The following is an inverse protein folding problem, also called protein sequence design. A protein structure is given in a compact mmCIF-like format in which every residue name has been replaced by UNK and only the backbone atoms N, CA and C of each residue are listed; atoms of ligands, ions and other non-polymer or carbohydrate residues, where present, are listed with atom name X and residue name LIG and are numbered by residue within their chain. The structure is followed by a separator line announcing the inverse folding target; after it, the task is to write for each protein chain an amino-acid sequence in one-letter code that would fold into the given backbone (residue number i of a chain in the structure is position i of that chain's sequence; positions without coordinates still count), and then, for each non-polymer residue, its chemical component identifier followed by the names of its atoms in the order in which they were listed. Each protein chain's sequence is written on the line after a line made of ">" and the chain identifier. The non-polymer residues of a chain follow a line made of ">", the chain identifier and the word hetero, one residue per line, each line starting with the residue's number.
data_IF_531239387525
#
_entry.id   IF_531239387525
#
_cell.length_a   1.000
_cell.length_b   1.000
_cell.length_c   1.000
_cell.angle_alpha   90.00
_cell.angle_beta   90.00
_cell.angle_gamma   90.00
#
_symmetry.space_group_name_H-M   'P 1'
#
loop_
_entity.id
_entity.type
_entity.pdbx_description
1 polymer ?
#
# COMPACT_ATOMS: atom_id res chain seq x y z
N UNK A 1 10.87 -14.75 4.66
CA UNK A 1 10.03 -13.83 3.35
C UNK A 1 11.15 -12.15 2.89
N UNK A 2 11.16 -12.26 1.61
CA UNK A 2 11.69 -11.22 0.91
C UNK A 2 10.39 -10.21 0.57
N UNK A 3 10.55 -8.98 1.12
CA UNK A 3 10.28 -7.43 0.42
C UNK A 3 10.75 -6.35 0.13
N UNK A 4 9.89 -6.14 -1.13
CA UNK A 4 10.72 -4.98 -1.48
C UNK A 4 9.63 -3.99 -1.04
N UNK A 5 9.88 -2.37 -0.79
CA UNK A 5 8.61 -1.70 -0.44
C UNK A 5 9.07 -0.51 -0.81
N UNK A 6 8.12 0.48 -1.22
CA UNK A 6 8.00 1.57 -1.68
C UNK A 6 6.98 2.65 -0.89
N UNK A 7 6.98 3.67 -1.64
CA UNK A 7 5.63 5.23 -1.23
C UNK A 7 5.85 6.19 -1.76
N UNK A 8 4.51 6.64 -1.50
CA UNK A 8 4.56 8.24 -2.11
C UNK A 8 5.00 8.28 -3.89
N UNK A 9 4.38 7.42 -4.08
CA UNK A 9 4.81 7.53 -5.86
C UNK A 9 4.04 8.84 -6.46
N UNK A 10 2.80 9.27 -5.81
CA UNK A 10 2.51 10.57 -6.52
C UNK A 10 2.46 10.64 -8.07
N UNK A 11 1.67 9.64 -8.87
CA UNK A 11 1.39 9.63 -10.25
C UNK A 11 1.10 10.74 -10.35
N UNK A 12 1.43 11.13 -11.34
CA UNK A 12 0.55 12.25 -12.56
C UNK A 12 0.37 14.17 -11.42
N UNK A 13 1.87 13.88 -10.24
CA UNK A 13 2.35 15.18 -10.12
C UNK A 13 3.05 15.88 -11.03
N UNK A 14 2.62 17.08 -11.49
CA UNK A 14 3.40 18.17 -11.94
C UNK A 14 4.07 19.68 -10.96
N UNK A 15 5.38 19.59 -10.95
CA UNK A 15 6.13 20.96 -10.14
C UNK A 15 6.33 21.78 -10.61
N UNK A 16 6.77 22.91 -9.93
CA UNK A 16 6.96 24.30 -11.27
C UNK A 16 5.99 24.48 -11.71
N UNK A 17 4.95 24.36 -11.48
CA UNK A 17 3.52 24.95 -12.24
C UNK A 17 3.73 23.79 -14.14
N UNK A 18 4.83 23.12 -14.68
CA UNK A 18 4.83 22.78 -15.66
C UNK A 18 5.67 21.72 -15.77
N UNK A 19 6.37 21.26 -14.80
CA UNK A 19 7.48 20.32 -15.12
C UNK A 19 6.28 18.80 -14.84
N UNK A 20 6.20 18.16 -15.88
CA UNK A 20 5.62 16.38 -15.61
C UNK A 20 6.47 15.43 -15.16
N UNK A 21 6.38 15.02 -13.89
CA UNK A 21 6.72 14.05 -13.75
C UNK A 21 7.07 12.33 -13.84
N UNK A 22 6.30 12.30 -15.53
CA UNK A 22 6.31 10.83 -15.99
C UNK A 22 7.07 10.54 -16.64
N UNK A 23 7.90 10.95 -16.80
CA UNK A 23 9.35 10.46 -17.21
C UNK A 23 10.21 9.29 -16.17
N UNK A 24 10.09 10.63 -14.61
CA UNK A 24 11.24 9.85 -13.90
C UNK A 24 9.95 8.81 -13.36
N UNK A 25 9.02 8.54 -13.30
CA UNK A 25 7.48 7.83 -12.91
C UNK A 25 8.11 6.47 -13.84
N UNK A 26 8.38 6.36 -15.21
CA UNK A 26 8.76 5.28 -15.89
C UNK A 26 9.97 5.24 -15.63
N UNK A 27 11.14 5.65 -15.50
CA UNK A 27 12.55 5.32 -14.91
C UNK A 27 12.38 4.63 -13.82
N UNK A 28 11.63 5.11 -12.73
CA UNK A 28 11.51 4.27 -11.86
C UNK A 28 11.11 3.28 -11.61
N UNK A 29 9.60 2.94 -12.34
CA UNK A 29 9.24 1.67 -12.78
C UNK A 29 10.11 0.76 -13.41
N UNK A 30 11.09 1.16 -14.30
CA UNK A 30 11.83 0.55 -14.93
C UNK A 30 12.84 -0.07 -13.91
N UNK A 31 13.48 0.48 -13.14
CA UNK A 31 14.34 0.70 -12.39
C UNK A 31 13.63 -1.01 -10.82
N UNK A 32 12.44 -0.43 -10.96
CA UNK A 32 11.35 -1.74 -9.94
C UNK A 32 11.63 -2.94 -10.50
N UNK A 33 10.72 -3.22 -11.98
CA UNK A 33 11.11 -4.01 -12.86
C UNK A 33 12.43 -4.91 -12.40
N UNK A 34 13.51 -4.09 -12.77
CA UNK A 34 14.62 -5.17 -13.05
C UNK A 34 15.35 -5.71 -11.55
N UNK A 35 15.02 -5.14 -10.14
CA UNK A 35 15.22 -5.15 -8.84
C UNK A 35 14.25 -6.62 -8.71
N UNK A 36 12.80 -6.41 -9.20
CA UNK A 36 11.57 -7.70 -9.37
C UNK A 36 12.24 -9.08 -9.53
N UNK A 37 12.91 -8.91 -10.86
CA UNK A 37 13.72 -9.66 -11.77
C UNK A 37 14.83 -10.22 -10.92
N UNK A 38 15.46 -9.79 -10.48
CA UNK A 38 16.81 -9.96 -9.48
C UNK A 38 16.57 -10.30 -8.78
N UNK A 39 15.69 -10.03 -7.71
CA UNK A 39 15.56 -10.41 -6.32
C UNK A 39 14.27 -10.93 -5.71
N UNK A 40 13.39 -11.37 -6.74
CA UNK A 40 12.20 -12.33 -6.61
C UNK A 40 11.81 -12.10 -5.31
N UNK A 41 11.11 -11.16 -4.98
CA UNK A 41 10.40 -11.28 -3.57
C UNK A 41 9.38 -11.56 -3.66
N UNK A 42 9.05 -12.16 -2.71
CA UNK A 42 7.57 -12.72 -1.83
C UNK A 42 6.30 -11.61 -2.01
N UNK A 43 6.81 -10.57 -1.63
CA UNK A 43 5.89 -9.04 -1.94
C UNK A 43 6.91 -7.69 -2.14
N UNK A 44 5.56 -7.28 -3.38
CA UNK A 44 6.56 -5.80 -3.85
C UNK A 44 5.44 -4.98 -2.48
N UNK A 45 5.69 -4.07 -1.33
CA UNK A 45 4.34 -3.21 -0.56
C UNK A 45 4.44 -1.73 -0.92
N UNK A 46 3.37 -1.14 -1.62
CA UNK A 46 3.61 0.49 -1.63
C UNK A 46 2.54 0.99 -0.43
N UNK A 47 3.19 1.87 -0.17
CA UNK A 47 2.88 2.35 1.16
C UNK A 47 1.93 3.68 1.14
N UNK A 48 1.06 3.80 0.52
CA UNK A 48 0.34 4.88 0.77
C UNK A 48 0.28 6.28 -0.49
N UNK A 49 0.01 7.02 -0.98
CA UNK A 49 0.50 8.40 -1.77
C UNK A 49 0.23 7.80 -2.76
N UNK A 50 -0.13 6.58 -3.79
CA UNK A 50 -0.23 6.53 -5.26
C UNK A 50 0.03 7.28 -6.28
N UNK A 51 -1.30 8.45 -5.86
CA UNK A 51 -1.94 9.20 -6.82
C UNK A 51 -1.45 10.83 -6.29
N UNK A 52 -0.75 11.52 -6.97
CA UNK A 52 -0.85 12.93 -6.51
C UNK A 52 -2.22 13.50 -5.54
N UNK A 53 -3.68 13.46 -6.51
CA UNK A 53 -4.54 13.67 -6.26
C UNK A 53 -5.25 12.67 -6.00
N UNK A 54 -6.32 13.12 -5.58
CA UNK A 54 -7.77 12.45 -5.30
C UNK A 54 -8.65 11.88 -6.88
N UNK A 55 -8.86 12.25 -7.29
CA UNK A 55 -9.10 12.65 -8.92
C UNK A 55 -8.15 12.29 -9.79
N UNK A 56 -7.16 11.58 -10.26
CA UNK A 56 -6.23 11.33 -11.36
C UNK A 56 -6.91 11.36 -12.39
N UNK A 57 -6.31 11.71 -13.62
CA UNK A 57 -6.84 11.65 -15.24
C UNK A 57 -6.76 10.02 -15.67
N UNK A 58 -7.29 10.18 -16.69
CA UNK A 58 -7.50 8.41 -17.27
C UNK A 58 -6.38 8.17 -17.70
N UNK A 59 -5.44 9.15 -18.48
CA UNK A 59 -4.11 8.84 -18.55
C UNK A 59 -2.94 8.57 -17.46
N UNK A 60 -3.28 8.88 -16.50
CA UNK A 60 -2.31 8.69 -14.82
C UNK A 60 -3.04 7.09 -14.78
N UNK A 61 -4.13 6.72 -15.01
CA UNK A 61 -4.57 5.70 -14.09
C UNK A 61 -4.49 4.76 -15.23
N UNK A 62 -4.25 4.65 -16.70
CA UNK A 62 -3.99 4.12 -17.23
C UNK A 62 -2.53 3.49 -17.10
N UNK A 63 -1.62 4.75 -16.61
CA UNK A 63 -0.08 4.38 -16.38
C UNK A 63 0.39 3.67 -15.24
N UNK A 64 -0.65 3.65 -14.33
CA UNK A 64 -0.82 2.77 -13.17
C UNK A 64 -1.17 1.17 -13.53
N UNK A 65 -2.13 0.99 -14.11
CA UNK A 65 -2.21 0.07 -14.66
C UNK A 65 -1.38 -0.61 -15.29
N UNK A 66 -1.16 -0.35 -16.66
CA UNK A 66 -0.07 -0.56 -16.92
C UNK A 66 1.17 -1.21 -16.36
N UNK A 67 2.37 -0.35 -15.91
CA UNK A 67 2.95 -0.55 -14.60
C UNK A 67 2.81 -1.64 -13.42
N UNK A 68 1.33 -1.71 -13.08
CA UNK A 68 1.81 -3.17 -11.95
C UNK A 68 1.24 -3.99 -12.81
N UNK A 69 0.51 -4.50 -14.00
CA UNK A 69 0.06 -5.37 -14.85
C UNK A 69 1.65 -6.19 -15.37
N UNK A 70 2.27 -4.78 -16.04
CA UNK A 70 3.42 -5.69 -16.27
C UNK A 70 4.04 -5.60 -15.47
N UNK A 71 4.84 -5.43 -14.01
CA UNK A 71 5.24 -6.20 -12.88
C UNK A 71 4.60 -7.40 -12.60
N UNK A 72 3.29 -7.22 -12.81
CA UNK A 72 2.81 -9.31 -12.14
C UNK A 72 3.51 -10.06 -13.59
N UNK A 73 3.79 -9.60 -15.08
CA UNK A 73 3.77 -10.55 -16.04
C UNK A 73 5.50 -10.27 -15.72
N UNK A 74 6.28 -9.92 -15.20
CA UNK A 74 7.98 -10.21 -14.93
C UNK A 74 7.83 -11.01 -13.65
N UNK A 75 6.60 -10.72 -12.65
CA UNK A 75 7.16 -11.31 -11.43
C UNK A 75 5.58 -12.38 -10.89
N UNK A 76 5.43 -13.47 -11.65
CA UNK A 76 3.87 -13.70 -11.54
C UNK A 76 3.45 -14.24 -10.02
N UNK A 77 4.31 -14.90 -9.45
CA UNK A 77 4.50 -15.16 -8.31
C UNK A 77 4.15 -13.92 -6.90
N UNK A 78 4.71 -12.90 -7.06
CA UNK A 78 5.23 -12.02 -6.38
C UNK A 78 3.77 -11.52 -6.05
N UNK A 79 3.32 -11.01 -4.79
CA UNK A 79 2.11 -10.17 -4.49
C UNK A 79 2.38 -8.93 -4.54
N UNK A 80 1.57 -7.86 -5.23
CA UNK A 80 1.64 -6.26 -4.64
C UNK A 80 0.41 -6.74 -4.14
N UNK A 81 1.01 -5.38 -3.00
CA UNK A 81 0.33 -4.81 -1.54
C UNK A 81 0.08 -3.58 -1.66
N UNK A 82 -1.19 -2.63 -2.18
CA UNK A 82 -0.98 -1.49 -2.10
C UNK A 82 -1.84 -1.06 -0.95
N UNK A 83 -1.67 -0.01 -0.51
CA UNK A 83 -2.18 0.92 0.20
C UNK A 83 -2.90 2.11 -0.19
N UNK A 84 -3.94 2.95 0.58
CA UNK A 84 -4.35 4.55 0.15
C UNK A 84 -3.39 5.23 1.15
N UNK A 85 -2.60 6.58 0.72
CA UNK A 85 -2.18 7.09 1.63
C UNK A 85 -3.33 8.60 2.00
N UNK A 86 -2.89 9.76 2.06
CA UNK A 86 -3.93 10.82 2.23
C UNK A 86 -4.09 11.95 0.93
N UNK A 87 -3.08 11.58 0.15
CA UNK A 87 -3.55 11.92 -1.28
C UNK A 87 -4.33 11.30 -1.99
N UNK A 88 -4.51 10.02 -1.66
CA UNK A 88 -5.54 9.24 -2.30
C UNK A 88 -6.89 9.16 -2.12
N UNK A 89 -8.08 8.77 -2.83
CA UNK A 89 -8.95 8.49 -2.71
C UNK A 89 -9.45 7.15 -2.66
N UNK A 90 -9.64 6.92 -0.70
CA UNK A 90 -9.78 5.35 -0.41
C UNK A 90 -10.83 4.37 -1.42
N UNK A 91 -12.01 4.99 -1.19
CA UNK A 91 -12.86 4.32 -2.41
C UNK A 91 -12.38 3.63 -4.03
N UNK A 92 -11.71 4.68 -4.77
CA UNK A 92 -11.49 4.50 -6.32
C UNK A 92 -9.69 3.45 -5.65
N UNK A 93 -9.10 3.76 -5.15
CA UNK A 93 -8.36 2.98 -4.69
C UNK A 93 -8.90 1.22 -4.36
N UNK A 94 -9.60 0.94 -3.53
CA UNK A 94 -10.59 -0.20 -3.49
C UNK A 94 -11.51 -0.73 -4.53
N UNK A 95 -12.02 0.11 -5.47
CA UNK A 95 -13.07 0.13 -6.46
C UNK A 95 -12.71 -1.06 -7.17
N UNK A 96 -11.73 -1.66 -7.68
CA UNK A 96 -11.16 -2.73 -8.35
C UNK A 96 -10.52 -3.46 -7.69
N UNK A 97 -10.67 -3.46 -6.49
CA UNK A 97 -9.89 -4.64 -5.75
C UNK A 97 -9.96 -6.03 -6.05
N UNK A 98 -11.17 -6.24 -6.34
CA UNK A 98 -11.18 -7.91 -6.73
C UNK A 98 -11.24 -8.30 -8.13
N UNK A 99 -10.90 -7.37 -9.24
CA UNK A 99 -10.66 -7.34 -10.16
C UNK A 99 -8.66 -7.99 -10.32
N UNK A 100 -7.85 -6.90 -9.11
CA UNK A 100 -6.80 -7.45 -9.35
C UNK A 100 -5.93 -8.72 -8.67
N UNK A 101 -7.30 -8.96 -7.89
CA UNK A 101 -6.76 -10.00 -6.59
C UNK A 101 -6.63 -11.49 -7.78
N UNK A 102 -7.04 -11.30 -8.93
CA UNK A 102 -6.47 -11.93 -10.40
C UNK A 102 -4.90 -12.04 -10.36
N UNK A 103 -4.52 -10.83 -10.95
CA UNK A 103 -2.80 -10.82 -10.61
C UNK A 103 -2.20 -10.93 -9.33
N UNK A 104 -2.52 -11.48 -8.16
CA UNK A 104 -2.04 -11.56 -6.92
C UNK A 104 -1.73 -9.93 -6.62
N UNK A 105 -2.42 -9.38 -6.76
CA UNK A 105 -2.88 -7.51 -6.46
C UNK A 105 -3.63 -7.26 -5.35
N UNK A 106 -3.12 -6.71 -4.12
CA UNK A 106 -3.94 -6.54 -2.91
C UNK A 106 -4.48 -4.98 -2.96
N UNK A 107 -5.03 -4.26 -3.34
CA UNK A 107 -5.90 -2.82 -2.78
C UNK A 107 -6.47 -2.47 -1.84
N UNK A 108 -6.18 -1.58 -1.39
CA UNK A 108 -6.39 -1.55 0.73
C UNK A 108 -6.63 -0.25 0.56
N UNK A 109 -7.73 0.28 -0.06
CA UNK A 109 -8.08 1.84 0.09
C UNK A 109 -9.26 2.19 1.13
N UNK A 110 -9.65 1.43 1.35
CA UNK A 110 -11.11 2.28 2.81
C UNK A 110 -9.89 1.71 4.13
N UNK A 111 -10.33 2.39 5.00
CA UNK A 111 -9.60 2.31 6.61
C UNK A 111 -11.12 1.51 7.16
N UNK A 112 -10.28 0.30 8.15
CA UNK A 112 -12.06 0.39 9.33
C UNK A 112 -12.39 0.93 9.61
N UNK A 113 -13.61 1.45 9.71
CA UNK A 113 -14.77 2.01 10.34
C UNK A 113 -14.30 2.04 11.72
N UNK A 114 -14.85 3.42 12.11
CA UNK A 114 -14.35 3.29 13.82
C UNK A 114 -15.13 2.48 14.93
N UNK A 115 -16.54 2.08 14.39
CA UNK A 115 -17.29 0.85 14.99
C UNK A 115 -17.04 -0.43 14.68
N UNK A 116 -16.15 -0.74 13.53
CA UNK A 116 -15.78 -2.07 13.63
C UNK A 116 -15.24 -3.31 14.48
N UNK A 117 -14.95 -2.45 15.89
CA UNK A 117 -14.67 -3.38 17.00
C UNK A 117 -16.46 -4.02 17.66
N UNK A 118 -17.15 -2.93 17.29
CA UNK A 118 -18.67 -3.51 17.44
C UNK A 118 -19.13 -4.74 16.74
N UNK A 119 -18.37 -4.70 15.35
CA UNK A 119 -19.16 -5.74 14.69
C UNK A 119 -18.53 -7.12 14.91
N UNK A 120 -19.60 -7.78 14.05
CA UNK A 120 -18.81 -9.51 14.00
C UNK A 120 -17.72 -9.66 13.65
N UNK A 121 -16.69 -10.94 14.13
CA UNK A 121 -15.50 -11.02 13.92
C UNK A 121 -15.29 -11.32 12.42
N UNK A 122 -13.99 -11.31 11.74
CA UNK A 122 -13.93 -11.45 10.31
C UNK A 122 -13.84 -10.20 9.60
N UNK A 123 -13.87 -8.92 9.99
CA UNK A 123 -13.53 -7.85 9.06
C UNK A 123 -12.12 -7.47 9.40
N UNK A 124 -11.39 -8.15 10.08
CA UNK A 124 -9.81 -7.85 10.29
C UNK A 124 -8.94 -8.42 9.12
N UNK A 125 -9.70 -10.02 8.64
CA UNK A 125 -8.71 -10.28 7.28
C UNK A 125 -8.74 -9.58 6.26
N UNK A 126 -9.56 -8.55 5.81
CA UNK A 126 -9.24 -7.45 4.97
C UNK A 126 -8.03 -6.59 4.85
N UNK A 127 -7.39 -6.72 5.68
CA UNK A 127 -6.16 -5.96 6.09
C UNK A 127 -4.68 -6.90 6.28
N UNK A 128 -4.97 -8.49 6.53
CA UNK A 128 -4.27 -9.49 7.04
C UNK A 128 -4.29 -10.09 5.24
N UNK A 129 -3.02 -10.01 5.48
CA UNK A 129 -2.64 -10.96 3.37
C UNK A 129 -1.24 -11.93 4.23
N UNK A 130 -2.04 -12.71 3.73
CA UNK A 130 -1.04 -14.32 4.01
C UNK A 130 -0.34 -14.53 2.82
N UNK A 131 0.97 -14.98 3.11
CA UNK A 131 2.15 -14.91 1.70
C UNK A 131 2.66 -16.28 2.12
N UNK A 132 3.15 -17.39 1.07
CA UNK A 132 3.76 -18.34 1.60
C UNK A 132 4.40 -18.44 2.74
N UNK A 133 5.42 -17.26 2.97
CA UNK A 133 6.05 -17.14 4.10
C UNK A 133 6.24 -16.17 5.17
N UNK A 134 4.85 -15.49 5.13
CA UNK A 134 4.59 -14.87 6.25
C UNK A 134 3.44 -13.96 6.00
N UNK A 135 3.34 -12.78 7.07
CA UNK A 135 1.96 -12.00 6.36
C UNK A 135 2.11 -10.54 6.43
N UNK A 136 0.81 -10.03 5.90
CA UNK A 136 1.40 -8.38 5.51
C UNK A 136 -0.02 -8.01 6.30
N UNK A 137 0.53 -7.39 7.21
CA UNK A 137 -0.65 -6.16 7.97
C UNK A 137 -0.50 -4.94 7.17
N UNK A 138 -1.71 -4.84 6.40
CA UNK A 138 -1.49 -3.69 5.53
C UNK A 138 -2.57 -2.73 6.16
N UNK A 139 -1.85 -1.28 6.20
CA UNK A 139 -3.40 -0.11 7.14
C UNK A 139 -3.38 0.98 5.76
N UNK A 140 -4.34 1.41 5.31
CA UNK A 140 -4.37 2.55 4.73
C UNK A 140 -4.31 3.59 5.12
N UNK A 141 -4.29 4.61 4.80
CA UNK A 141 -4.52 5.92 5.78
C UNK A 141 -5.56 6.25 6.55
N UNK A 142 -5.04 6.68 8.04
CA UNK A 142 -6.12 6.83 8.56
C UNK A 142 -6.45 7.75 9.71
N UNK A 143 -6.87 8.96 9.26
CA UNK A 143 -7.28 9.98 9.94
C UNK A 143 -7.66 9.45 11.58
N UNK A 144 -6.84 10.54 12.87
CA UNK A 144 -6.88 10.44 14.21
C UNK A 144 -6.60 9.28 14.60
N UNK A 145 -6.68 8.68 15.87
CA UNK A 145 -6.35 7.49 16.86
C UNK A 145 -7.18 6.63 16.34
N UNK A 146 -6.59 5.54 16.48
CA UNK A 146 -6.87 4.07 15.73
C UNK A 146 -6.49 2.77 16.26
N UNK A 147 -5.93 3.32 18.06
CA UNK A 147 -5.00 2.24 18.62
C UNK A 147 -5.65 0.71 18.99
N UNK A 148 -6.74 0.94 19.10
CA UNK A 148 -7.82 -0.22 19.60
C UNK A 148 -7.90 -0.96 18.00
N UNK A 149 -8.29 -0.30 17.04
CA UNK A 149 -8.42 -1.00 15.51
C UNK A 149 -7.18 -1.94 15.15
N UNK A 150 -6.19 -1.26 15.11
CA UNK A 150 -4.42 -1.05 14.99
C UNK A 150 -4.79 -2.60 15.70
N UNK A 151 -4.84 -2.53 17.41
CA UNK A 151 -4.45 -4.20 18.22
C UNK A 151 -5.30 -5.28 17.42
N UNK A 152 -6.78 -4.77 17.40
CA UNK A 152 -7.45 -6.07 17.15
C UNK A 152 -7.60 -6.48 15.99
N UNK A 153 -6.60 -5.91 14.49
CA UNK A 153 -6.03 -6.45 13.38
C UNK A 153 -4.52 -7.17 13.60
N UNK A 154 -3.74 -6.57 14.65
CA UNK A 154 -2.70 -7.39 15.09
C UNK A 154 -2.74 -8.90 15.99
N UNK A 155 -3.80 -8.61 16.74
CA UNK A 155 -4.10 -9.62 17.72
C UNK A 155 -5.09 -10.98 16.78
N UNK A 156 -5.59 -10.71 15.66
CA UNK A 156 -5.89 -11.48 15.20
C UNK A 156 -5.35 -12.07 14.19
N UNK A 157 -3.94 -11.43 13.57
CA UNK A 157 -3.00 -12.27 12.64
C UNK A 157 -2.19 -12.92 13.76
N UNK A 158 -2.15 -12.57 14.44
CA UNK A 158 -1.17 -13.84 15.51
C UNK A 158 -2.32 -15.06 15.77
N UNK A 159 -3.60 -14.72 16.27
CA UNK A 159 -4.44 -16.03 16.04
C UNK A 159 -4.30 -16.77 14.79
N UNK A 160 -4.17 -16.24 13.91
CA UNK A 160 -4.15 -17.05 12.41
C UNK A 160 -2.45 -17.64 12.12
N UNK A 161 -1.87 -16.97 12.89
CA UNK A 161 -0.44 -16.98 12.57
C UNK A 161 -0.36 -18.32 13.45
N UNK A 162 -0.20 -19.64 13.21
CA UNK A 162 0.25 -20.75 13.99
C UNK A 162 0.97 -21.52 14.50
N UNK A 163 2.10 -21.05 12.97
CA UNK A 163 3.49 -21.69 12.37
C UNK A 163 4.25 -20.31 13.14
N UNK A 164 4.02 -19.38 13.70
CA UNK A 164 4.92 -18.33 14.20
C UNK A 164 5.85 -17.40 12.80
N UNK A 165 5.14 -17.33 11.84
CA UNK A 165 5.96 -16.76 10.37
C UNK A 165 6.06 -15.23 10.64
N UNK A 166 6.91 -14.65 9.79
CA UNK A 166 6.90 -13.04 10.00
C UNK A 166 6.08 -12.58 9.91
N UNK A 167 5.51 -11.30 10.28
CA UNK A 167 4.52 -10.69 10.34
C UNK A 167 5.20 -9.00 9.62
N UNK A 168 4.94 -8.52 8.98
CA UNK A 168 5.25 -7.00 8.23
C UNK A 168 3.86 -6.14 8.51
N UNK A 169 3.82 -5.41 9.43
CA UNK A 169 2.77 -4.33 9.01
C UNK A 169 3.53 -2.96 8.27
N UNK A 170 2.87 -2.73 7.09
CA UNK A 170 2.64 -1.54 6.20
C UNK A 170 2.32 -0.64 6.41
N UNK A 171 2.17 0.70 6.80
CA UNK A 171 1.07 1.72 7.08
C UNK A 171 1.48 3.09 6.04
N UNK A 172 0.82 4.29 5.79
CA UNK A 172 0.87 5.41 5.77
C UNK A 172 0.33 6.85 6.34
N UNK A 173 1.27 6.58 7.77
CA UNK A 173 0.76 7.22 8.88
C UNK A 173 1.72 7.72 10.09
N UNK A 174 1.58 9.24 10.10
CA UNK A 174 2.05 9.78 11.28
C UNK A 174 2.23 9.06 12.89
N UNK A 175 3.60 8.67 13.25
CA UNK A 175 3.94 8.18 14.85
C UNK A 175 3.95 8.57 15.61
N UNK A 176 3.45 8.94 16.71
CA UNK A 176 3.91 9.52 17.68
C UNK A 176 4.94 9.36 18.52
N UNK A 177 5.69 10.09 18.95
CA UNK A 177 7.01 9.73 19.48
C UNK A 177 8.49 9.58 18.74
N UNK A 178 8.37 9.57 17.36
CA UNK A 178 9.10 10.23 16.18
C UNK A 178 9.46 11.17 16.96
N UNK A 179 11.22 11.51 16.72
CA UNK A 179 11.68 12.80 16.70
C UNK A 179 11.91 13.45 15.31
N UNK A 180 11.43 14.32 14.28
CA UNK A 180 11.07 14.75 13.33
C UNK A 180 11.84 16.26 13.24
N UNK A 181 12.72 16.48 14.80
CA UNK A 181 13.56 17.65 14.46
C UNK A 181 14.67 17.76 13.59
N UNK A 182 14.90 18.33 12.73
CA UNK A 182 15.98 18.67 11.98
C UNK A 182 15.32 18.04 10.27
N UNK A 183 14.15 17.47 10.11
CA UNK A 183 14.48 16.86 8.71
C UNK A 183 13.38 17.42 8.45
N UNK A 184 12.76 19.07 8.15
CA UNK A 184 11.87 20.08 7.09
C UNK A 184 10.79 19.29 6.53
N UNK A 185 10.00 18.41 7.52
CA UNK A 185 9.17 17.62 6.88
C UNK A 185 7.76 18.21 7.61
N UNK A 186 6.76 19.11 7.26
CA UNK A 186 5.85 19.24 7.46
C UNK A 186 5.07 18.32 8.18
N UNK A 187 4.82 17.48 9.11
CA UNK A 187 3.41 16.88 9.52
C UNK A 187 2.64 17.59 9.55
N UNK A 188 1.36 17.62 8.90
CA UNK A 188 0.06 18.43 8.63
C UNK A 188 -0.75 18.17 10.05
N UNK A 189 -1.12 18.92 10.91
CA UNK A 189 -1.99 18.40 12.01
C UNK A 189 -2.92 18.51 11.93
#
# INVERSE_FOLDING_TARGET
>A
MKILHTADLHLGQVIYQNYDRSDEHRHFFHQLEQWCEEEKPDALLVSGDVFDIQQPSATVKKAFTDYFVHLHQVCPQMHIVITAGNHDSASRIQADSSVWKLANAHLIGTPPAVDSLEQADGWQHQYIIKLDHGYVVALPYMAGERKGIIQSILDKVTEDNTLGLPVVMMAHQAVTGLDITGHGFDIGT
#
